data_IF_132376818138
#
_entry.id   IF_132376818138
#
_cell.length_a   1.000
_cell.length_b   1.000
_cell.length_c   1.000
_cell.angle_alpha   90.00
_cell.angle_beta   90.00
_cell.angle_gamma   90.00
#
_symmetry.space_group_name_H-M   'P 1'
#
loop_
_entity.id
_entity.type
_entity.pdbx_description
1 polymer ?
#
# COMPACT_ATOMS: atom_id res chain seq x y z
N UNK A 1 -10.88 -5.78 -12.31
CA UNK A 1 -9.25 -6.18 -12.57
C UNK A 1 -9.18 -7.34 -11.65
N UNK A 2 -8.52 -8.49 -12.31
CA UNK A 2 -8.26 -9.62 -11.92
C UNK A 2 -7.57 -9.54 -10.71
N UNK A 3 -7.66 -10.32 -9.95
CA UNK A 3 -6.90 -10.91 -8.51
C UNK A 3 -5.91 -10.97 -8.60
N UNK A 4 -5.64 -12.20 -9.93
CA UNK A 4 -4.12 -12.21 -10.54
C UNK A 4 -3.24 -10.76 -11.06
N UNK A 5 -3.77 -9.71 -11.26
CA UNK A 5 -3.15 -8.44 -11.72
C UNK A 5 -2.87 -8.00 -10.91
N UNK A 6 -4.13 -7.44 -9.54
CA UNK A 6 -3.60 -7.46 -8.11
C UNK A 6 -2.53 -8.29 -7.53
N UNK A 7 -2.41 -9.12 -7.04
CA UNK A 7 -1.46 -9.67 -6.86
C UNK A 7 0.24 -9.98 -7.68
N UNK A 8 0.04 -9.34 -8.97
CA UNK A 8 1.08 -8.91 -9.47
C UNK A 8 1.96 -7.86 -9.50
N UNK A 9 1.01 -7.04 -8.79
CA UNK A 9 1.45 -5.82 -8.41
C UNK A 9 1.76 -5.17 -7.03
N UNK A 10 1.56 -6.41 -6.05
CA UNK A 10 1.04 -5.90 -4.68
C UNK A 10 2.51 -7.15 -4.33
N UNK A 11 2.94 -8.29 -4.45
CA UNK A 11 3.72 -9.31 -4.30
C UNK A 11 5.19 -8.83 -4.60
N UNK A 12 6.02 -7.86 -5.42
CA UNK A 12 7.40 -7.60 -5.44
C UNK A 12 7.16 -6.84 -4.14
N UNK A 13 6.83 -5.95 -4.31
CA UNK A 13 7.17 -4.39 -2.89
C UNK A 13 6.78 -5.03 -1.87
N UNK A 14 5.60 -6.29 -1.63
CA UNK A 14 5.76 -7.25 0.04
C UNK A 14 6.80 -7.84 0.09
N UNK A 15 7.38 -8.79 -0.91
CA UNK A 15 8.59 -9.43 -0.81
C UNK A 15 10.32 -8.72 -0.31
N UNK A 16 10.34 -7.68 -0.67
CA UNK A 16 11.08 -6.17 -0.74
C UNK A 16 11.07 -6.20 0.45
N UNK A 17 9.81 -5.91 1.39
CA UNK A 17 9.22 -5.60 2.52
C UNK A 17 9.74 -6.22 3.66
N UNK A 18 9.32 -7.71 3.37
CA UNK A 18 9.70 -9.16 4.19
C UNK A 18 11.32 -9.08 4.20
N UNK A 19 11.90 -8.91 2.93
CA UNK A 19 13.45 -9.22 2.77
C UNK A 19 14.74 -7.90 3.82
N UNK A 20 13.47 -6.92 3.99
CA UNK A 20 13.91 -5.40 4.67
C UNK A 20 13.61 -5.83 5.80
N UNK A 21 12.80 -6.40 6.30
CA UNK A 21 12.56 -6.53 7.98
C UNK A 21 14.04 -7.71 8.16
N UNK A 22 13.63 -8.86 7.68
CA UNK A 22 15.09 -9.77 7.61
C UNK A 22 16.40 -9.35 7.67
N UNK A 23 16.44 -8.16 7.30
CA UNK A 23 17.90 -7.62 6.94
C UNK A 23 18.22 -6.87 8.19
N UNK A 24 17.06 -6.43 8.50
CA UNK A 24 17.40 -5.51 9.65
C UNK A 24 17.44 -6.82 11.01
N UNK A 25 17.37 -7.76 10.87
CA UNK A 25 17.64 -8.74 12.16
C UNK A 25 18.87 -9.15 12.21
N UNK A 26 19.73 -9.16 11.28
CA UNK A 26 21.22 -9.54 11.12
C UNK A 26 21.80 -8.10 12.25
N UNK A 27 21.58 -7.25 12.45
CA UNK A 27 22.37 -5.80 13.51
C UNK A 27 21.82 -6.44 14.88
N UNK A 28 20.34 -7.08 15.32
CA UNK A 28 19.82 -7.34 16.53
C UNK A 28 19.50 -8.90 17.14
N UNK A 29 20.34 -9.35 17.28
CA UNK A 29 19.94 -11.03 17.14
C UNK A 29 19.11 -11.69 18.66
N UNK A 30 18.29 -11.24 18.68
CA UNK A 30 17.32 -11.52 19.96
C UNK A 30 16.00 -11.49 19.97
N UNK A 31 15.62 -11.70 18.48
CA UNK A 31 14.41 -11.53 18.14
C UNK A 31 13.96 -11.59 16.65
N UNK A 32 13.71 -12.41 15.83
CA UNK A 32 13.71 -11.56 14.31
C UNK A 32 12.20 -10.45 14.05
N UNK A 33 12.22 -9.43 13.75
CA UNK A 33 11.24 -8.41 14.07
C UNK A 33 10.61 -8.63 12.31
N UNK A 34 9.33 -8.94 12.66
CA UNK A 34 8.11 -9.38 11.96
C UNK A 34 7.97 -8.49 10.87
N UNK A 35 7.99 -8.57 9.47
CA UNK A 35 7.24 -8.10 9.01
C UNK A 35 6.20 -7.37 9.29
N UNK A 36 6.06 -6.01 9.57
CA UNK A 36 4.79 -5.10 9.82
C UNK A 36 3.67 -5.41 9.08
N UNK A 37 2.51 -5.81 9.47
CA UNK A 37 0.97 -5.94 8.51
C UNK A 37 1.41 -4.67 7.56
N UNK A 38 0.95 -4.74 6.25
CA UNK A 38 0.72 -3.76 5.44
C UNK A 38 -0.56 -3.96 4.50
N UNK A 39 -1.52 -2.16 4.60
CA UNK A 39 -2.47 -2.38 3.88
C UNK A 39 -1.72 -1.78 2.65
N UNK A 40 -2.22 -2.17 1.57
CA UNK A 40 -1.78 -1.13 0.12
C UNK A 40 -3.16 -1.02 -0.74
N UNK A 41 -2.62 0.19 -1.13
CA UNK A 41 -4.02 0.92 -2.15
C UNK A 41 -3.61 0.84 -3.77
N UNK A 42 -5.00 -0.31 -4.33
CA UNK A 42 -4.24 -0.28 -5.75
C UNK A 42 -5.20 0.51 -7.00
N UNK A 43 -5.15 1.34 -7.64
CA UNK A 43 -5.74 2.38 -8.58
C UNK A 43 -5.36 1.99 -10.08
N UNK A 44 -5.81 2.16 -11.00
CA UNK A 44 -5.21 2.03 -12.04
C UNK A 44 -3.88 1.63 -12.71
N UNK A 45 -3.97 -0.01 -12.03
CA UNK A 45 -2.95 -0.90 -12.58
C UNK A 45 -1.87 -0.64 -11.85
N UNK A 46 -1.47 0.11 -10.27
CA UNK A 46 -0.34 0.58 -9.93
C UNK A 46 -0.83 0.64 -8.54
N UNK A 47 0.35 0.39 -7.51
CA UNK A 47 0.30 0.41 -6.01
C UNK A 47 0.18 2.12 -6.35
N UNK A 48 -0.62 2.95 -5.73
CA UNK A 48 -0.81 4.48 -5.25
C UNK A 48 -0.13 4.76 -3.95
N UNK A 49 -0.89 3.78 -2.44
CA UNK A 49 -0.11 3.92 -1.34
C UNK A 49 0.01 2.42 -0.85
N UNK A 50 0.85 2.77 0.77
CA UNK A 50 0.56 1.75 1.58
C UNK A 50 0.91 2.52 3.27
N UNK A 51 0.45 1.32 3.87
CA UNK A 51 0.74 1.91 5.37
C UNK A 51 0.81 0.59 6.20
N UNK A 52 1.80 0.28 6.87
CA UNK A 52 2.75 -0.52 7.29
C UNK A 52 2.91 -0.01 9.20
N UNK A 53 2.13 -0.82 9.94
CA UNK A 53 2.24 -0.45 11.06
C UNK A 53 2.65 -1.99 12.13
N UNK A 54 2.85 -1.61 13.30
CA UNK A 54 3.49 -3.03 13.90
C UNK A 54 2.03 -3.91 14.42
N UNK A 55 0.76 -3.60 14.50
CA UNK A 55 -0.26 -3.88 15.06
C UNK A 55 -1.23 -4.11 13.61
N UNK A 56 -1.40 -5.26 13.35
CA UNK A 56 -2.96 -5.44 12.72
C UNK A 56 -4.13 -4.52 12.78
N UNK A 57 -4.26 -4.36 14.09
CA UNK A 57 -5.62 -3.54 14.08
C UNK A 57 -5.45 -2.09 13.74
N UNK A 58 -4.09 -1.17 13.52
CA UNK A 58 -3.77 -0.11 13.47
C UNK A 58 -3.70 0.13 12.02
N UNK A 59 -3.21 -1.22 11.30
CA UNK A 59 -2.99 -1.24 9.99
C UNK A 59 -4.69 -1.27 9.49
N UNK A 60 -5.15 -2.61 9.87
CA UNK A 60 -6.97 -2.21 9.51
C UNK A 60 -8.11 -0.58 10.23
N UNK A 61 -7.56 -0.39 10.86
CA UNK A 61 -7.95 1.39 11.17
C UNK A 61 -7.40 2.43 9.97
N UNK A 62 -7.02 2.04 9.18
CA UNK A 62 -6.58 2.73 8.42
C UNK A 62 -7.06 2.27 6.65
N UNK A 63 -8.03 1.54 6.66
CA UNK A 63 -8.79 0.76 5.65
C UNK A 63 -9.59 1.94 5.42
N UNK A 64 -10.50 2.53 6.38
CA UNK A 64 -11.51 3.71 5.54
C UNK A 64 -11.13 4.66 5.40
N UNK A 65 -9.83 5.49 6.38
CA UNK A 65 -9.42 6.65 5.31
C UNK A 65 -8.83 6.48 3.47
N UNK A 66 -8.17 5.14 3.73
CA UNK A 66 -7.47 4.67 2.41
C UNK A 66 -8.71 4.69 1.31
N UNK A 67 -9.83 3.89 1.41
CA UNK A 67 -10.73 3.76 0.80
C UNK A 67 -11.56 5.13 0.22
N UNK A 68 -11.51 5.92 1.17
CA UNK A 68 -12.53 6.68 0.78
C UNK A 68 -11.41 8.33 0.31
N UNK A 69 -10.21 8.25 0.61
CA UNK A 69 -9.03 8.84 0.04
C UNK A 69 -8.60 8.72 -1.26
N UNK A 70 -8.19 7.77 -1.61
CA UNK A 70 -7.35 7.02 -2.38
C UNK A 70 -8.24 6.62 -3.60
N UNK A 71 -9.57 6.29 -3.48
CA UNK A 71 -10.75 5.79 -4.29
C UNK A 71 -10.16 4.06 -4.64
N UNK A 72 -9.25 3.88 -4.13
CA UNK A 72 -9.04 2.39 -4.63
C UNK A 72 -9.74 1.71 -5.43
N UNK A 73 -9.36 0.82 -6.47
CA UNK A 73 -9.68 -0.34 -7.06
C UNK A 73 -9.24 -1.42 -6.64
N UNK A 74 -9.04 -1.93 -5.50
CA UNK A 74 -8.72 -2.89 -4.47
C UNK A 74 -7.70 -1.92 -3.14
N UNK A 75 -7.79 -3.04 -2.15
CA UNK A 75 -7.73 -2.72 -0.71
C UNK A 75 -6.49 -4.40 -0.63
N UNK A 76 -5.44 -4.46 -0.42
CA UNK A 76 -4.72 -5.47 -0.05
C UNK A 76 -4.50 -5.40 1.27
N UNK A 77 -4.32 -6.23 2.19
CA UNK A 77 -3.59 -6.43 3.54
C UNK A 77 -2.87 -7.54 3.42
N UNK A 78 -1.50 -6.87 3.14
CA UNK A 78 -0.38 -8.23 3.14
C UNK A 78 0.21 -8.71 4.66
N UNK A 79 0.55 -9.11 4.74
CA UNK A 79 0.91 -9.62 6.51
C UNK A 79 2.12 -11.21 6.37
N UNK A 80 3.05 -11.09 7.40
CA UNK A 80 3.90 -12.71 7.49
C UNK A 80 2.89 -13.47 8.31
N UNK A 81 2.88 -14.52 8.10
CA UNK A 81 1.62 -15.51 8.51
C UNK A 81 2.99 -16.85 8.77
N UNK A 82 2.32 -17.53 9.45
CA UNK A 82 2.92 -18.93 9.89
C UNK A 82 2.02 -20.12 9.46
N UNK A 83 1.92 -21.15 8.15
CA UNK A 83 1.36 -22.26 7.83
C UNK A 83 2.17 -23.25 8.06
N UNK A 84 1.30 -23.65 9.01
CA UNK A 84 1.69 -25.67 9.07
C UNK A 84 3.53 -25.52 9.69
N UNK A 85 3.62 -24.35 10.49
CA UNK A 85 4.98 -24.04 11.27
C UNK A 85 6.12 -23.45 10.12
N UNK A 86 5.68 -22.90 8.88
CA UNK A 86 6.21 -22.67 7.75
C UNK A 86 6.08 -21.29 7.59
N UNK A 87 6.68 -20.59 7.61
CA UNK A 87 6.60 -19.05 6.88
C UNK A 87 5.90 -18.91 5.84
N UNK A 88 5.52 -18.16 5.43
CA UNK A 88 4.31 -17.56 4.06
C UNK A 88 4.23 -15.86 4.62
N UNK A 89 3.77 -15.21 3.45
CA UNK A 89 3.06 -14.17 3.34
C UNK A 89 2.12 -14.41 2.58
N UNK A 90 1.02 -14.08 3.52
CA UNK A 90 -0.69 -14.02 3.63
C UNK A 90 -1.52 -12.39 3.52
N UNK A 91 -1.96 -12.95 2.05
CA UNK A 91 -3.16 -11.23 1.18
C UNK A 91 -4.30 -11.59 1.40
N UNK A 92 -4.93 -10.72 1.93
CA UNK A 92 -6.45 -10.41 1.84
C UNK A 92 -6.31 -9.21 0.92
N UNK A 93 -7.24 -10.00 -0.12
CA UNK A 93 -7.60 -8.81 -1.22
C UNK A 93 -9.21 -8.51 -0.95
N UNK A 94 -9.70 -6.94 -1.16
CA UNK A 94 -10.94 -6.65 -1.49
C UNK A 94 -11.28 -5.84 -2.65
N UNK A 95 -11.68 -6.18 -3.43
CA UNK A 95 -11.56 -5.08 -4.81
C UNK A 95 -12.88 -4.39 -4.42
N UNK A 96 -13.11 -3.29 -5.31
CA UNK A 96 -14.42 -2.27 -5.24
C UNK A 96 -15.56 -2.74 -5.72
N UNK A 97 -15.63 -4.11 -6.09
CA UNK A 97 -17.41 -4.73 -6.42
C UNK A 97 -16.98 -6.04 -5.65
N UNK A 98 -16.74 -5.78 -4.37
CA UNK A 98 -16.80 -6.62 -3.38
C UNK A 98 -15.95 -8.23 -3.61
N UNK A 99 -15.18 -7.79 -4.65
CA UNK A 99 -15.25 -9.70 -5.01
C UNK A 99 -13.91 -10.18 -3.50
N UNK A 100 -13.56 -11.02 -2.91
CA UNK A 100 -12.82 -10.93 -1.50
C UNK A 100 -11.99 -12.43 -2.57
N UNK A 101 -10.74 -12.20 -1.94
CA UNK A 101 -9.91 -13.76 -2.43
C UNK A 101 -8.67 -13.81 -0.61
N UNK A 102 -8.27 -14.79 -0.05
CA UNK A 102 -7.02 -15.23 0.91
C UNK A 102 -6.07 -15.22 -0.45
N UNK A 103 -5.00 -15.28 -0.27
CA UNK A 103 -3.66 -15.74 -1.41
C UNK A 103 -2.32 -15.98 -0.22
N UNK A 104 -2.46 -17.04 0.08
CA UNK A 104 -0.88 -17.38 0.48
C UNK A 104 0.28 -17.87 -0.29
N UNK A 105 1.67 -17.23 0.14
CA UNK A 105 2.75 -17.41 -0.62
C UNK A 105 3.95 -18.02 0.00
N UNK A 106 4.30 -19.10 0.32
CA UNK A 106 5.42 -20.20 0.68
C UNK A 106 6.42 -18.99 1.00
N UNK A 107 7.04 -19.09 1.97
CA UNK A 107 8.54 -18.14 1.92
C UNK A 107 9.84 -19.01 2.35
N UNK A 108 10.86 -19.60 1.89
CA UNK A 108 11.70 -20.72 2.04
C UNK A 108 13.36 -19.75 2.31
N UNK A 109 13.80 -19.69 3.38
CA UNK A 109 15.45 -19.64 3.13
C UNK A 109 16.30 -21.21 2.70
N UNK A 110 16.66 -20.83 1.82
CA UNK A 110 17.70 -21.32 0.65
C UNK A 110 19.21 -20.77 0.94
N UNK A 111 20.05 -21.09 1.17
CA UNK A 111 21.83 -20.57 1.20
C UNK A 111 21.57 -19.00 1.70
N UNK A 112 21.03 -18.55 2.50
CA UNK A 112 20.70 -17.25 2.83
C UNK A 112 20.10 -16.59 2.18
N UNK A 113 19.41 -16.73 1.41
CA UNK A 113 18.23 -16.44 0.25
C UNK A 113 16.89 -16.60 0.61
N UNK A 114 16.60 -15.51 0.42
CA UNK A 114 15.13 -15.75 0.69
C UNK A 114 14.01 -16.08 -0.64
N UNK A 115 13.71 -17.36 -0.72
CA UNK A 115 12.95 -17.76 -1.91
C UNK A 115 11.58 -17.92 -1.60
N UNK A 116 10.94 -17.30 -2.80
CA UNK A 116 9.59 -16.87 -2.66
C UNK A 116 8.56 -18.16 -3.50
N UNK A 117 7.67 -18.56 -2.81
CA UNK A 117 6.72 -19.80 -3.65
C UNK A 117 5.83 -18.90 -4.89
N UNK A 118 4.64 -19.49 -5.67
CA UNK A 118 4.15 -18.78 -6.55
C UNK A 118 2.68 -18.24 -5.79
N UNK A 119 2.10 -17.12 -5.56
CA UNK A 119 0.97 -16.87 -4.61
C UNK A 119 0.12 -17.96 -5.25
N UNK A 120 -0.49 -18.83 -4.29
CA UNK A 120 -1.67 -19.93 -4.40
C UNK A 120 -2.82 -19.82 -3.26
N UNK A 121 -4.34 -19.93 -4.40
CA UNK A 121 -5.54 -19.97 -3.31
C UNK A 121 -5.09 -20.41 -2.09
N UNK A 122 -5.23 -19.48 -0.89
CA UNK A 122 -5.45 -19.54 0.74
C UNK A 122 -6.34 -20.10 1.13
N UNK A 123 -7.49 -20.27 0.48
CA UNK A 123 -8.88 -21.05 0.92
C UNK A 123 -9.26 -19.72 1.48
N UNK A 124 -10.38 -20.30 2.55
CA UNK A 124 -11.08 -19.47 3.97
C UNK A 124 -10.11 -19.18 4.69
N UNK A 125 -10.51 -17.94 5.23
CA UNK A 125 -9.59 -17.36 5.96
C UNK A 125 -10.01 -17.65 7.61
N UNK A 126 -9.19 -18.17 8.31
CA UNK A 126 -9.60 -18.50 10.11
C UNK A 126 -10.21 -17.06 10.46
N UNK A 127 -9.95 -16.11 10.38
CA UNK A 127 -10.38 -14.96 10.79
C UNK A 127 -10.83 -14.02 9.83
N UNK A 128 -12.07 -14.13 9.53
CA UNK A 128 -13.30 -12.92 8.49
C UNK A 128 -12.88 -11.39 8.32
N UNK A 129 -12.67 -11.14 9.75
CA UNK A 129 -12.49 -9.99 10.66
C UNK A 129 -11.69 -8.59 9.73
N UNK A 130 -10.95 -9.34 9.01
CA UNK A 130 -9.71 -8.77 8.00
C UNK A 130 -10.73 -7.97 6.29
N UNK A 131 -11.25 -9.29 5.91
CA UNK A 131 -12.37 -9.26 4.95
C UNK A 131 -13.40 -8.34 5.34
N UNK A 132 -14.07 -8.16 6.02
CA UNK A 132 -14.88 -8.09 6.72
C UNK A 132 -14.63 -6.20 6.95
N UNK A 133 -13.67 -6.12 7.59
CA UNK A 133 -13.43 -4.35 7.43
C UNK A 133 -12.97 -3.71 6.11
N UNK A 134 -12.03 -4.80 5.26
CA UNK A 134 -12.13 -4.19 3.92
C UNK A 134 -13.48 -4.22 2.92
N UNK A 135 -14.41 -4.67 3.10
CA UNK A 135 -15.68 -4.73 2.65
C UNK A 135 -16.06 -3.61 3.43
N UNK A 136 -16.43 -3.07 4.35
CA UNK A 136 -16.80 -1.80 4.77
C UNK A 136 -16.09 -0.71 4.45
N UNK A 137 -14.78 -0.70 3.89
CA UNK A 137 -13.93 0.46 3.61
C UNK A 137 -14.51 0.64 2.43
N UNK A 138 -14.29 -0.97 1.60
CA UNK A 138 -14.70 -0.51 0.47
C UNK A 138 -16.10 0.08 -0.03
N UNK A 139 -16.82 -0.20 0.58
CA UNK A 139 -18.29 0.23 0.59
C UNK A 139 -18.44 1.44 0.67
N UNK A 140 -17.37 2.42 1.03
CA UNK A 140 -17.72 3.62 1.57
C UNK A 140 -17.60 4.87 0.08
N UNK A 141 -18.31 5.82 -0.14
CA UNK A 141 -18.03 6.59 -1.02
C UNK A 141 -16.87 7.45 -1.00
N UNK A 142 -15.99 7.62 -2.46
CA UNK A 142 -14.88 8.29 -1.99
C UNK A 142 -14.96 9.47 -1.93
N UNK A 143 -14.07 10.46 -1.34
CA UNK A 143 -13.95 12.23 -2.03
C UNK A 143 -14.34 12.57 -3.65
N UNK A 144 -15.19 13.28 -3.24
CA UNK A 144 -15.23 14.21 -5.03
C UNK A 144 -14.35 14.76 -5.52
N UNK A 145 -13.07 14.75 -6.36
CA UNK A 145 -12.20 15.15 -6.64
C UNK A 145 -12.28 16.11 -7.44
N UNK A 146 -13.35 16.42 -7.93
CA UNK A 146 -13.87 17.23 -9.21
C UNK A 146 -14.12 19.31 -7.93
N UNK A 147 -14.30 18.35 -6.70
CA UNK A 147 -14.73 20.13 -5.61
C UNK A 147 -13.80 20.18 -4.69
N UNK A 148 -12.54 19.77 -5.71
CA UNK A 148 -10.66 20.18 -4.69
C UNK A 148 -10.17 21.66 -4.91
N UNK A 149 -11.04 23.07 -3.89
CA UNK A 149 -10.87 24.29 -4.08
C UNK A 149 -9.73 24.38 -4.58
N UNK A 150 -8.98 25.42 -5.29
CA UNK A 150 -7.68 26.10 -5.67
C UNK A 150 -7.45 27.18 -4.47
N UNK A 151 -6.15 26.92 -3.62
CA UNK A 151 -5.66 27.41 -2.61
C UNK A 151 -5.23 28.67 -3.10
N UNK A 152 -4.49 29.17 -4.25
CA UNK A 152 -4.52 30.54 -4.82
C UNK A 152 -5.79 31.25 -5.12
N UNK A 153 -6.64 31.75 -3.64
CA UNK A 153 -7.89 32.62 -4.24
C UNK A 153 -7.76 33.72 -4.56
N UNK A 154 -6.51 33.95 -5.31
CA UNK A 154 -6.37 35.63 -5.47
C UNK A 154 -7.18 36.01 -6.82
N UNK A 155 -8.45 35.16 -7.49
CA UNK A 155 -8.86 36.01 -8.80
C UNK A 155 -10.10 36.30 -8.45
N UNK A 156 -10.62 37.53 -9.09
CA UNK A 156 -12.40 38.05 -9.56
C UNK A 156 -13.09 37.14 -10.09
N UNK A 157 -14.50 37.98 -9.49
CA UNK A 157 -15.56 36.75 -9.89
C UNK A 157 -14.90 36.02 -12.04
N UNK A 158 -15.22 34.97 -12.06
CA UNK A 158 -14.98 34.40 -13.34
C UNK A 158 -14.06 32.70 -13.06
N UNK A 159 -13.30 32.97 -12.97
CA UNK A 159 -12.62 31.65 -12.58
C UNK A 159 -12.56 30.24 -11.97
N UNK A 160 -12.36 29.36 -12.77
CA UNK A 160 -12.73 27.77 -12.06
C UNK A 160 -12.13 27.70 -10.95
N UNK A 161 -12.72 27.80 -9.82
CA UNK A 161 -12.89 27.50 -8.50
C UNK A 161 -12.42 26.29 -7.94
N UNK A 162 -12.35 25.16 -8.48
CA UNK A 162 -12.06 24.05 -8.67
C UNK A 162 -10.65 23.46 -9.59
N UNK A 163 -9.61 22.62 -8.95
CA UNK A 163 -8.71 21.99 -9.36
C UNK A 163 -8.88 21.51 -10.98
N UNK A 164 -8.52 21.24 -11.47
CA UNK A 164 -8.76 20.14 -12.66
C UNK A 164 -8.89 18.80 -12.29
N UNK A 165 -9.77 17.96 -11.97
CA UNK A 165 -9.92 16.52 -11.57
C UNK A 165 -8.75 15.44 -11.45
N UNK A 166 -8.12 15.70 -12.10
CA UNK A 166 -6.39 14.59 -11.76
C UNK A 166 -5.30 15.61 -11.10
N UNK A 167 -5.34 17.03 -10.95
CA UNK A 167 -4.96 17.43 -9.85
C UNK A 167 -5.23 17.80 -8.10
N UNK A 168 -7.10 17.33 -8.67
CA UNK A 168 -7.48 17.33 -7.75
C UNK A 168 -7.26 16.13 -6.62
N UNK A 169 -7.01 14.78 -7.46
CA UNK A 169 -7.13 13.51 -7.17
C UNK A 169 -5.77 13.59 -6.67
N UNK A 170 -4.52 14.13 -7.22
CA UNK A 170 -3.09 13.78 -6.30
C UNK A 170 -2.85 14.65 -4.94
N UNK A 171 -4.27 16.27 -4.90
CA UNK A 171 -4.00 16.87 -3.52
C UNK A 171 -4.88 15.68 -2.56
N UNK A 172 -5.91 14.69 -2.68
CA UNK A 172 -6.68 14.35 -2.10
C UNK A 172 -5.75 13.31 -1.55
N UNK A 173 -5.26 12.60 -2.62
CA UNK A 173 -4.24 11.42 -1.90
C UNK A 173 -3.08 11.94 -0.96
N UNK A 174 -2.42 12.88 -1.43
CA UNK A 174 -1.21 13.86 -0.83
C UNK A 174 -1.99 13.88 0.89
N UNK A 175 -3.14 14.61 0.82
CA UNK A 175 -3.87 14.61 1.86
C UNK A 175 -3.83 13.81 2.60
N UNK A 176 -4.76 12.78 2.16
CA UNK A 176 -4.88 11.26 2.84
C UNK A 176 -3.68 10.11 3.15
N UNK A 177 -2.63 10.68 3.08
CA UNK A 177 -1.34 9.67 3.01
C UNK A 177 -0.66 10.73 4.30
N UNK A 178 -1.07 12.37 4.25
CA UNK A 178 -0.36 13.01 5.42
C UNK A 178 -0.96 12.95 6.45
N UNK A 179 -2.31 12.72 6.48
CA UNK A 179 -2.97 12.39 7.23
C UNK A 179 -2.83 10.95 7.74
N UNK A 180 -2.61 9.85 7.08
CA UNK A 180 -2.15 8.63 7.23
C UNK A 180 -0.66 8.37 8.13
N UNK A 181 0.26 9.21 7.73
CA UNK A 181 1.57 9.22 8.26
C UNK A 181 1.23 10.20 9.46
N UNK A 182 0.78 10.93 9.89
CA UNK A 182 0.34 11.46 11.38
C UNK A 182 0.12 10.42 12.20
N UNK A 183 -0.97 9.91 11.62
CA UNK A 183 -1.92 8.92 12.67
C UNK A 183 -0.41 7.73 13.19
N UNK A 184 0.30 7.47 12.25
CA UNK A 184 1.18 6.38 12.31
C UNK A 184 2.47 6.51 12.83
N UNK A 185 3.14 7.54 13.02
CA UNK A 185 4.40 7.89 13.19
C UNK A 185 4.95 7.75 14.57
N UNK A 186 3.65 7.94 15.22
CA UNK A 186 3.41 8.17 16.48
C UNK A 186 3.77 6.39 16.97
N UNK A 187 3.63 4.85 16.13
CA UNK A 187 3.49 3.78 16.66
C UNK A 187 4.58 2.73 16.06
N UNK A 188 5.58 3.52 15.20
CA UNK A 188 6.59 3.32 14.12
C UNK A 188 6.06 2.59 12.96
N UNK A 189 4.80 3.13 12.87
CA UNK A 189 4.34 3.22 11.30
C UNK A 189 4.54 3.75 10.60
N UNK A 190 4.33 3.33 9.08
CA UNK A 190 4.66 4.49 8.11
C UNK A 190 3.32 4.36 6.96
N UNK A 191 3.21 5.64 5.84
CA UNK A 191 2.56 5.90 5.43
C UNK A 191 3.22 6.32 3.95
N UNK A 192 3.27 5.39 2.65
CA UNK A 192 4.19 5.26 1.91
C UNK A 192 2.92 6.52 0.69
N UNK A 193 3.79 7.06 -0.35
CA UNK A 193 2.64 7.69 -1.77
C UNK A 193 3.16 7.80 -2.95
N UNK A 194 3.16 6.11 -3.58
CA UNK A 194 4.05 6.21 -5.29
C UNK A 194 2.89 7.31 -5.99
N UNK A 195 4.06 8.40 -6.56
CA UNK A 195 3.94 8.95 -7.28
C UNK A 195 3.45 8.29 -8.90
N UNK A 196 2.70 8.69 -9.60
CA UNK A 196 2.70 8.53 -10.95
C UNK A 196 3.59 8.96 -12.09
N UNK A 197 4.13 9.66 -11.65
CA UNK A 197 5.05 10.65 -12.29
C UNK A 197 5.67 11.92 -11.80
N UNK A 198 7.00 12.52 -11.73
CA UNK A 198 7.99 13.54 -11.54
C UNK A 198 6.75 14.35 -10.98
N UNK A 199 5.87 14.77 -11.66
CA UNK A 199 5.07 16.29 -11.68
C UNK A 199 4.31 15.95 -11.23
N UNK A 200 3.18 14.46 -10.91
CA UNK A 200 2.57 14.53 -9.73
C UNK A 200 2.95 14.40 -8.21
N UNK A 201 4.42 13.95 -7.92
CA UNK A 201 5.15 13.80 -6.99
C UNK A 201 5.53 15.63 -6.79
N UNK A 202 6.01 16.35 -7.03
CA UNK A 202 6.26 17.72 -7.33
C UNK A 202 4.78 18.42 -6.31
N UNK A 203 3.64 18.17 -7.20
CA UNK A 203 1.89 18.25 -7.17
C UNK A 203 1.86 18.05 -5.70
N UNK A 204 2.03 16.32 -5.14
CA UNK A 204 1.74 15.95 -3.77
C UNK A 204 2.58 16.38 -2.62
N UNK A 205 3.57 16.96 -3.00
CA UNK A 205 4.74 17.80 -2.13
C UNK A 205 4.40 19.13 -1.79
N UNK A 206 3.98 20.06 -2.57
CA UNK A 206 2.85 21.24 -3.05
C UNK A 206 1.78 21.25 -2.00
N UNK A 207 0.97 19.84 -1.81
CA UNK A 207 -0.15 20.12 -1.16
C UNK A 207 0.45 19.47 0.46
N UNK A 208 1.02 19.20 0.46
CA UNK A 208 2.25 18.52 1.85
C UNK A 208 1.75 17.32 2.26
N UNK A 209 2.27 16.96 1.07
CA UNK A 209 2.22 15.28 1.23
C UNK A 209 3.97 15.42 2.25
N UNK A 210 4.38 14.65 3.23
CA UNK A 210 5.41 14.82 3.87
C UNK A 210 7.21 13.93 2.87
N UNK A 211 8.06 15.12 2.66
CA UNK A 211 9.25 14.39 1.58
C UNK A 211 9.17 12.91 2.37
N UNK A 212 9.44 11.99 3.14
CA UNK A 212 9.34 10.51 3.84
C UNK A 212 8.49 9.88 3.07
N UNK A 213 7.35 10.61 3.01
CA UNK A 213 6.36 9.58 2.54
C UNK A 213 6.31 9.53 0.84
N UNK A 214 7.15 10.16 0.08
CA UNK A 214 6.99 9.98 -0.97
C UNK A 214 7.90 9.02 -1.20
N UNK A 215 7.23 8.05 -2.78
CA UNK A 215 8.15 7.68 -3.14
C UNK A 215 8.08 7.88 -5.00
N UNK A 216 9.35 8.09 -5.14
CA UNK A 216 9.54 8.27 -6.92
C UNK A 216 9.55 7.16 -7.23
N UNK A 217 9.28 6.66 -8.89
CA UNK A 217 9.78 5.70 -9.68
C UNK A 217 10.90 5.81 -10.04
N UNK A 218 12.00 6.86 -9.38
CA UNK A 218 13.51 6.25 -9.35
C UNK A 218 13.86 5.98 -8.34
N UNK A 219 13.89 4.72 -8.05
CA UNK A 219 15.04 4.07 -7.49
C UNK A 219 15.67 3.06 -7.99
N UNK A 220 16.99 2.35 -8.42
CA UNK A 220 18.01 1.71 -9.17
C UNK A 220 17.44 0.48 -9.26
N UNK A 221 17.47 0.53 -11.03
CA UNK A 221 17.47 -1.05 -11.88
C UNK A 221 18.10 -2.27 -10.76
N UNK A 222 17.39 -2.82 -10.44
CA UNK A 222 18.40 -4.38 -10.06
C UNK A 222 18.90 -5.35 -10.89
N UNK A 223 19.93 -4.63 -11.53
CA UNK A 223 20.41 -5.65 -12.40
C UNK A 223 20.33 -6.74 -12.11
N UNK A 224 19.41 -7.36 -12.81
CA UNK A 224 19.37 -9.03 -13.61
C UNK A 224 21.30 -9.19 -13.75
N UNK A 225 21.57 -9.71 -13.51
CA UNK A 225 22.62 -10.04 -13.80
C UNK A 225 22.35 -11.61 -14.63
N UNK A 226 22.46 -11.02 -15.83
CA UNK A 226 22.34 -12.05 -17.31
C UNK A 226 23.19 -13.09 -16.38
N UNK A 227 22.81 -14.50 -17.10
CA UNK A 227 23.82 -15.95 -16.80
C UNK A 227 24.67 -16.17 -17.99
N UNK A 228 25.90 -16.24 -17.38
CA UNK A 228 26.67 -16.54 -18.44
C UNK A 228 27.79 -17.42 -17.96
N UNK A 229 27.16 -18.90 -18.40
CA UNK A 229 27.74 -20.54 -18.86
C UNK A 229 28.13 -20.87 -17.38
#
# INVERSE_FOLDING_TARGET
>A
MQIADIMALVVPPTVELLRRARAAEGERPQEPEPMFPTLIAVRHQRVVASVSTPRMSITLNCALPMAVGLDPQALVVAAQAHVEGHLALAYSVMTRDRTAKFVLQTVAERDGQLVVGRPADGGEPADPHILQTLAEAMGQRPVDVTRVARKDMGGTFGEDTFLPPEQGQVVVDAGTVKNLQQRVKGVRGRALYVARSPEAGRLALKAGLPRTSLLTSESPEVMATEGDD
#
